data_IF_347852428697
#
_entry.id   IF_347852428697
#
_cell.length_a   1.000
_cell.length_b   1.000
_cell.length_c   1.000
_cell.angle_alpha   90.00
_cell.angle_beta   90.00
_cell.angle_gamma   90.00
#
_symmetry.space_group_name_H-M   'P 1'
#
loop_
_entity.id
_entity.type
_entity.pdbx_description
1 polymer ?
#
# COMPACT_ATOMS: atom_id res chain seq x y z
N UNK A 1 -20.32 3.47 0.74
CA UNK A 1 -19.89 4.03 1.45
C UNK A 1 -20.64 5.39 0.86
N UNK A 2 -20.45 6.57 1.64
CA UNK A 2 -20.98 8.06 1.70
C UNK A 2 -19.72 9.09 1.73
N UNK A 3 -19.85 10.11 0.45
CA UNK A 3 -19.08 10.91 0.00
C UNK A 3 -19.49 12.30 -0.46
N UNK A 4 -19.39 13.45 -0.39
CA UNK A 4 -19.81 14.63 -1.31
C UNK A 4 -19.59 14.16 -2.70
N UNK A 5 -20.35 14.46 -3.51
CA UNK A 5 -20.19 14.43 -5.50
C UNK A 5 -18.77 14.55 -5.62
N UNK A 6 -18.44 16.21 -4.89
CA UNK A 6 -17.16 15.91 -5.86
C UNK A 6 -16.07 15.91 -5.17
N UNK A 7 -15.98 14.84 -4.16
CA UNK A 7 -15.10 13.66 -3.70
C UNK A 7 -14.74 12.12 -4.21
N UNK A 8 -16.01 12.14 -4.96
CA UNK A 8 -16.19 11.02 -5.25
C UNK A 8 -14.91 9.75 -6.52
N UNK A 9 -15.31 10.46 -7.43
CA UNK A 9 -13.54 9.99 -8.05
C UNK A 9 -12.53 9.96 -7.66
N UNK A 10 -11.92 10.60 -6.52
CA UNK A 10 -10.68 10.44 -5.58
C UNK A 10 -10.71 9.43 -4.53
N UNK A 11 -11.97 9.53 -3.90
CA UNK A 11 -12.39 8.34 -3.47
C UNK A 11 -12.33 7.30 -3.45
N UNK A 12 -12.79 6.92 -4.63
CA UNK A 12 -12.43 5.81 -5.55
C UNK A 12 -11.45 5.05 -5.90
N UNK A 13 -10.43 6.03 -6.45
CA UNK A 13 -9.41 6.02 -6.91
C UNK A 13 -8.40 6.00 -5.62
N UNK A 14 -8.52 6.61 -4.19
CA UNK A 14 -7.59 6.25 -3.01
C UNK A 14 -7.80 4.98 -2.70
N UNK A 15 -9.02 4.19 -2.96
CA UNK A 15 -9.02 2.80 -2.46
C UNK A 15 -8.66 2.18 -3.45
N UNK A 16 -8.94 2.25 -4.46
CA UNK A 16 -8.70 1.86 -6.20
C UNK A 16 -7.21 1.65 -5.71
N UNK A 17 -6.41 2.61 -5.59
CA UNK A 17 -4.66 2.94 -5.14
C UNK A 17 -4.23 2.04 -3.64
N UNK A 18 -5.52 2.08 -2.93
CA UNK A 18 -4.98 1.08 -1.77
C UNK A 18 -4.28 2.11 -0.31
N UNK A 19 -4.71 3.37 -0.66
CA UNK A 19 -4.21 4.63 0.17
C UNK A 19 -5.07 4.76 1.46
N UNK A 20 -6.10 3.90 1.07
CA UNK A 20 -6.99 4.24 2.38
C UNK A 20 -6.67 2.83 3.44
N UNK A 21 -6.03 3.00 4.52
CA UNK A 21 -5.54 1.58 5.54
C UNK A 21 -6.57 1.92 6.68
N UNK A 22 -7.30 2.99 7.23
CA UNK A 22 -8.00 2.73 8.26
C UNK A 22 -9.87 2.54 7.71
N UNK A 23 -10.34 2.01 8.87
CA UNK A 23 -11.12 1.55 8.89
C UNK A 23 -12.40 2.90 8.94
N UNK A 24 -12.79 3.31 8.04
CA UNK A 24 -13.33 5.03 8.11
C UNK A 24 -14.80 4.31 8.44
N UNK A 25 -15.51 3.32 8.57
CA UNK A 25 -17.37 3.29 8.93
C UNK A 25 -17.59 3.75 8.29
N UNK A 26 -17.57 4.01 6.67
CA UNK A 26 -18.39 4.18 5.11
C UNK A 26 -18.79 5.63 5.62
N UNK A 27 -18.94 6.25 6.40
CA UNK A 27 -19.26 7.95 5.87
C UNK A 27 -17.25 8.84 5.63
N UNK A 28 -17.22 9.10 4.62
CA UNK A 28 -15.60 9.94 4.09
C UNK A 28 -16.21 11.14 4.42
N UNK A 29 -17.35 11.83 4.85
CA UNK A 29 -17.29 13.49 5.25
C UNK A 29 -17.13 13.45 6.85
N UNK A 30 -16.74 12.63 7.37
CA UNK A 30 -16.09 12.68 8.74
C UNK A 30 -14.64 13.43 8.93
N UNK A 31 -14.37 14.31 10.64
CA UNK A 31 -13.31 14.82 10.17
C UNK A 31 -12.00 13.23 10.43
N UNK A 32 -10.74 13.70 10.00
CA UNK A 32 -9.93 12.55 9.92
C UNK A 32 -9.26 12.93 11.16
N UNK A 33 -8.52 11.45 11.80
CA UNK A 33 -7.58 11.52 13.02
C UNK A 33 -5.55 11.72 12.20
N UNK A 34 -5.18 12.57 13.37
CA UNK A 34 -3.18 12.47 12.46
C UNK A 34 -3.15 10.85 12.41
N UNK A 35 -3.71 10.19 13.22
CA UNK A 35 -2.57 8.62 12.69
C UNK A 35 -3.56 8.06 11.58
N UNK A 36 -4.97 8.38 11.19
CA UNK A 36 -5.22 7.62 9.98
C UNK A 36 -4.92 8.15 8.62
N UNK A 37 -4.50 9.61 8.75
CA UNK A 37 -3.88 10.40 8.02
C UNK A 37 -2.51 10.07 7.65
N UNK A 38 -1.74 9.83 8.74
CA UNK A 38 -0.48 9.31 8.64
C UNK A 38 -0.20 7.94 8.32
N UNK A 39 -1.29 7.00 8.41
CA UNK A 39 -1.21 5.69 8.17
C UNK A 39 -1.42 5.64 6.62
N UNK A 40 -2.34 6.78 5.98
CA UNK A 40 -2.81 6.76 4.19
C UNK A 40 -1.45 7.33 3.83
N UNK A 41 -0.94 8.31 4.44
CA UNK A 41 -0.19 8.44 3.73
C UNK A 41 1.56 8.24 3.51
N UNK A 42 1.75 7.21 4.34
CA UNK A 42 3.00 6.25 4.60
C UNK A 42 2.34 5.35 3.64
N UNK A 43 1.21 4.62 2.65
CA UNK A 43 0.81 3.51 2.01
C UNK A 43 0.94 4.71 0.78
N UNK A 44 1.05 5.76 0.66
CA UNK A 44 1.20 6.54 -0.58
C UNK A 44 2.32 6.60 -0.94
N UNK A 45 3.96 6.63 0.11
CA UNK A 45 4.92 6.45 -0.49
C UNK A 45 5.40 5.25 -0.64
N UNK A 46 4.93 4.07 0.53
CA UNK A 46 5.07 3.00 -0.33
C UNK A 46 4.89 2.82 -1.26
N UNK A 47 4.06 3.18 -2.06
CA UNK A 47 3.25 3.14 -3.41
C UNK A 47 4.14 3.43 -4.62
N UNK A 48 4.67 4.94 -3.78
CA UNK A 48 5.54 5.40 -4.81
C UNK A 48 6.95 4.65 -5.01
N UNK A 49 7.51 3.76 -4.05
CA UNK A 49 8.56 2.91 -4.65
C UNK A 49 8.47 1.79 -4.37
N UNK A 50 7.63 1.54 -5.08
CA UNK A 50 6.82 0.35 -5.63
C UNK A 50 6.67 -0.93 -4.62
N UNK A 51 6.96 -0.46 -3.15
CA UNK A 51 6.91 -1.50 -2.04
C UNK A 51 5.55 -1.67 -1.82
N UNK A 52 5.29 -3.58 -1.13
CA UNK A 52 4.09 -3.67 -0.40
C UNK A 52 4.52 -3.50 1.07
N UNK A 53 3.59 -2.65 1.02
CA UNK A 53 3.57 -2.14 2.72
C UNK A 53 3.18 -3.25 3.90
N UNK A 54 2.32 -3.83 3.44
CA UNK A 54 1.87 -4.80 4.47
C UNK A 54 3.12 -5.97 4.56
N UNK A 55 3.35 -6.39 3.31
CA UNK A 55 4.62 -7.15 3.58
C UNK A 55 5.80 -6.30 4.77
N UNK A 56 6.01 -5.68 4.29
CA UNK A 56 7.47 -4.31 4.95
C UNK A 56 6.59 -4.79 6.51
N UNK A 57 5.84 -4.32 6.54
CA UNK A 57 5.22 -3.96 8.16
C UNK A 57 5.19 -5.70 8.47
N UNK A 58 4.64 -6.71 7.92
CA UNK A 58 5.26 -7.73 8.63
C UNK A 58 6.40 -8.20 8.94
N UNK A 59 7.37 -8.33 8.05
CA UNK A 59 8.88 -8.28 8.28
C UNK A 59 9.46 -7.66 9.13
N UNK A 60 9.06 -6.21 9.19
CA UNK A 60 10.12 -4.91 10.10
C UNK A 60 9.50 -5.26 10.87
N UNK A 61 8.14 -5.28 11.69
CA UNK A 61 7.32 -5.11 12.63
C UNK A 61 8.79 -5.04 14.09
N UNK A 62 9.41 -6.14 14.52
CA UNK A 62 10.07 -6.03 15.39
C UNK A 62 10.77 -5.37 15.36
N UNK A 63 12.08 -5.14 14.40
CA UNK A 63 12.94 -3.60 14.61
C UNK A 63 12.31 -2.46 14.41
N UNK A 64 10.73 -1.91 14.09
CA UNK A 64 10.18 -0.73 13.92
C UNK A 64 9.54 -0.66 15.42
N UNK A 65 9.68 -2.12 15.99
CA UNK A 65 9.08 -1.62 17.31
C UNK A 65 9.93 -1.51 18.54
N UNK A 66 11.45 -2.08 18.52
CA UNK A 66 12.42 -1.58 18.93
C UNK A 66 13.06 -0.23 18.63
N UNK A 67 12.94 0.26 17.68
CA UNK A 67 13.23 1.72 16.88
C UNK A 67 12.61 2.70 17.43
N UNK A 68 10.97 2.68 17.85
CA UNK A 68 10.23 3.38 18.13
C UNK A 68 10.53 3.49 19.38
N UNK A 69 10.80 3.18 20.40
CA UNK A 69 11.38 2.98 21.72
C UNK A 69 9.84 3.06 22.76
N UNK A 70 9.00 1.83 22.02
CA UNK A 70 7.38 2.61 22.61
C UNK A 70 8.07 1.11 23.14
N UNK A 71 7.84 1.74 24.83
CA UNK A 71 7.80 0.70 26.05
C UNK A 71 6.34 -0.42 25.97
N UNK A 72 6.35 -0.84 26.80
CA UNK A 72 5.58 -2.05 26.88
C UNK A 72 3.96 -2.12 27.54
N UNK A 73 3.31 -1.06 27.46
CA UNK A 73 2.44 0.16 27.81
C UNK A 73 1.19 0.95 26.79
N UNK A 74 1.62 0.49 25.49
CA UNK A 74 1.17 1.67 24.45
C UNK A 74 0.95 0.37 23.34
N UNK A 75 -0.03 0.52 22.72
CA UNK A 75 -1.08 -0.08 21.33
C UNK A 75 0.01 0.26 20.22
N UNK A 76 1.34 -0.98 20.03
CA UNK A 76 2.62 -0.79 18.83
C UNK A 76 1.57 -0.76 17.45
N UNK A 77 1.70 0.30 16.60
CA UNK A 77 1.01 0.21 15.41
C UNK A 77 1.78 0.43 14.75
N UNK A 78 2.34 -0.55 13.64
CA UNK A 78 3.44 -0.42 12.82
C UNK A 78 3.34 0.56 11.75
N UNK A 79 2.41 1.04 11.09
CA UNK A 79 2.41 1.89 10.19
C UNK A 79 2.67 3.11 10.45
N UNK A 80 1.85 3.44 11.49
CA UNK A 80 2.32 4.52 12.39
C UNK A 80 3.86 4.76 12.96
N UNK A 81 4.89 3.67 13.17
CA UNK A 81 5.95 3.65 13.12
C UNK A 81 6.84 4.18 12.19
N UNK A 82 6.12 3.51 11.06
CA UNK A 82 6.62 4.47 9.62
C UNK A 82 6.20 5.14 9.04
N UNK A 83 5.18 5.98 9.55
CA UNK A 83 4.79 7.52 9.15
C UNK A 83 6.20 7.94 9.48
N UNK A 84 6.80 7.91 11.19
CA UNK A 84 7.10 8.44 12.19
C UNK A 84 8.46 8.21 11.07
N UNK A 85 9.25 7.23 11.51
CA UNK A 85 10.73 7.12 10.15
C UNK A 85 10.51 7.52 9.09
N UNK A 86 9.44 7.86 8.06
CA UNK A 86 9.48 8.17 7.30
C UNK A 86 9.62 9.91 7.26
N UNK A 87 9.59 10.67 8.92
CA UNK A 87 9.11 11.90 8.70
C UNK A 87 7.92 12.25 8.37
N UNK A 88 7.18 11.75 8.33
CA UNK A 88 6.10 11.97 7.89
C UNK A 88 4.67 12.69 9.29
N UNK A 89 4.70 11.87 10.43
CA UNK A 89 4.46 12.72 11.41
C UNK A 89 5.31 12.50 12.32
N UNK A 90 5.72 13.71 13.12
CA UNK A 90 6.77 14.25 14.15
C UNK A 90 5.89 14.13 15.21
N UNK A 91 6.61 13.75 16.77
CA UNK A 91 6.08 13.21 17.79
C UNK A 91 5.79 14.94 18.52
N UNK A 92 4.91 15.03 19.57
CA UNK A 92 5.45 16.24 20.59
C UNK A 92 6.62 16.02 21.46
N UNK A 93 6.46 17.43 21.97
CA UNK A 93 7.56 17.54 23.05
C UNK A 93 7.84 16.39 24.38
N UNK A 94 6.32 15.63 24.13
CA UNK A 94 6.18 14.44 25.13
C UNK A 94 6.71 12.99 24.87
N UNK A 95 7.15 13.27 23.83
CA UNK A 95 7.27 12.44 22.45
C UNK A 95 5.84 11.31 22.26
N UNK A 96 4.80 11.96 22.63
CA UNK A 96 3.77 11.29 21.98
C UNK A 96 3.25 11.84 20.71
N UNK A 97 2.68 11.08 19.32
CA UNK A 97 2.26 10.90 18.72
C UNK A 97 0.69 11.59 18.21
N UNK A 98 0.19 11.92 19.36
CA UNK A 98 -0.84 12.07 19.39
C UNK A 98 -2.05 11.68 18.23
N UNK A 99 -2.34 10.36 18.14
CA UNK A 99 -2.64 10.09 16.83
C UNK A 99 -4.44 10.05 17.09
N UNK A 100 -5.13 10.07 17.96
CA UNK A 100 -6.04 10.34 17.62
C UNK A 100 -6.80 11.42 17.53
N UNK A 101 -5.92 12.73 17.80
CA UNK A 101 -6.65 13.74 17.93
C UNK A 101 -7.26 14.22 16.23
N UNK A 102 -8.20 15.19 15.81
CA UNK A 102 -8.65 15.38 14.33
C UNK A 102 -7.75 16.54 14.16
N UNK A 103 -7.40 16.27 12.98
CA UNK A 103 -6.33 17.33 12.14
C UNK A 103 -7.08 19.02 11.53
N UNK A 104 -6.30 19.96 11.96
CA UNK A 104 -6.92 20.78 10.87
C UNK A 104 -6.34 21.33 9.21
N UNK A 105 -6.78 21.99 8.86
CA UNK A 105 -6.34 22.11 7.13
C UNK A 105 -4.98 22.70 7.14
N UNK A 106 -4.22 23.58 7.81
CA UNK A 106 -2.97 23.57 7.97
C UNK A 106 -2.37 22.20 8.72
N UNK A 107 -2.54 21.38 9.56
CA UNK A 107 -1.84 20.72 9.69
C UNK A 107 -1.81 19.08 8.65
N UNK A 108 -2.81 19.24 7.78
CA UNK A 108 -2.65 18.34 7.18
C UNK A 108 -1.93 18.60 5.72
N UNK A 109 -1.73 19.99 5.87
CA UNK A 109 -0.60 20.48 4.47
C UNK A 109 0.82 20.26 5.04
N UNK A 110 0.79 20.41 6.07
CA UNK A 110 2.25 19.99 6.70
C UNK A 110 2.72 18.41 6.80
N UNK A 111 1.60 17.48 6.70
CA UNK A 111 1.84 16.10 6.84
C UNK A 111 2.11 16.27 5.12
N UNK A 112 1.25 16.36 4.44
CA UNK A 112 1.10 16.17 2.88
C UNK A 112 2.76 16.72 2.18
N UNK A 113 3.25 18.02 2.62
CA UNK A 113 4.87 18.23 2.43
C UNK A 113 5.75 17.46 3.14
N UNK A 114 5.80 16.66 3.97
CA UNK A 114 6.53 15.97 4.59
C UNK A 114 6.38 14.84 3.69
N UNK A 115 4.98 14.54 3.08
CA UNK A 115 4.98 13.05 2.33
C UNK A 115 5.63 13.02 1.06
N UNK A 116 5.32 14.48 0.75
CA UNK A 116 5.80 15.31 -0.55
C UNK A 116 7.51 15.25 -0.99
N UNK A 117 7.80 15.05 0.18
CA UNK A 117 9.41 15.40 0.63
C UNK A 117 10.21 14.33 0.59
N UNK A 118 9.39 13.13 1.59
CA UNK A 118 9.45 11.65 1.41
C UNK A 118 9.73 10.95 0.36
N UNK A 119 8.68 11.15 -0.37
CA UNK A 119 8.78 10.75 -2.18
C UNK A 119 9.92 11.72 -3.17
N UNK A 120 10.06 13.07 -3.15
CA UNK A 120 10.77 13.58 -3.62
C UNK A 120 12.56 14.00 -3.26
N UNK A 121 12.56 13.85 -2.20
CA UNK A 121 13.84 14.53 -1.41
C UNK A 121 13.90 15.61 -1.35
N UNK A 122 14.60 16.59 -1.68
CA UNK A 122 15.01 17.82 -1.29
C UNK A 122 14.19 18.73 -2.13
N UNK A 123 13.41 19.12 -1.86
CA UNK A 123 12.68 20.32 -2.97
C UNK A 123 13.31 21.81 -2.88
N UNK A 124 13.21 22.24 -3.53
CA UNK A 124 14.34 23.17 -3.73
C UNK A 124 13.42 24.43 -4.54
N UNK A 125 12.09 24.37 -4.94
CA UNK A 125 11.54 25.99 -5.67
C UNK A 125 11.30 26.85 -4.83
N UNK A 126 11.93 28.04 -5.32
CA UNK A 126 11.03 29.28 -4.65
C UNK A 126 9.96 29.14 -4.47
N UNK A 127 9.26 29.34 -3.41
CA UNK A 127 7.38 29.16 -3.01
C UNK A 127 6.82 31.17 -3.32
N UNK A 128 5.92 30.91 -3.89
CA UNK A 128 5.19 31.81 -4.01
C UNK A 128 4.51 32.59 -2.94
N UNK A 129 4.30 33.48 -2.56
CA UNK A 129 3.78 34.04 -1.24
C UNK A 129 1.87 33.69 -1.48
N UNK A 130 1.54 33.25 -0.46
CA UNK A 130 0.15 33.35 -0.22
C UNK A 130 -0.49 34.40 -0.55
N UNK A 131 -2.08 34.26 -1.54
CA UNK A 131 -3.04 35.41 -1.54
C UNK A 131 -4.06 35.10 -1.10
N UNK A 132 -4.80 34.36 0.16
CA UNK A 132 -5.22 34.20 0.92
C UNK A 132 -5.86 35.16 1.66
N UNK A 133 -7.34 35.84 1.67
CA UNK A 133 -7.49 36.79 2.62
C UNK A 133 -7.20 36.49 4.17
N UNK A 134 -7.18 35.11 4.39
CA UNK A 134 -7.08 34.78 5.99
C UNK A 134 -5.56 34.22 6.27
N UNK A 135 -4.61 34.70 5.34
CA UNK A 135 -3.33 33.56 4.76
C UNK A 135 -2.12 34.30 6.65
N UNK A 136 -2.86 35.06 7.28
CA UNK A 136 -2.42 35.75 8.37
C UNK A 136 -2.60 34.57 9.73
N UNK A 137 -3.63 34.01 9.60
CA UNK A 137 -4.32 33.16 10.36
C UNK A 137 -3.31 31.87 10.59
N UNK A 138 -2.52 31.48 9.26
CA UNK A 138 -1.94 30.05 9.22
C UNK A 138 -0.97 30.65 10.34
N UNK A 139 -0.59 29.28 11.19
CA UNK A 139 0.55 29.40 12.39
C UNK A 139 1.56 29.70 11.41
N UNK A 140 3.07 30.35 12.04
CA UNK A 140 4.34 29.99 11.70
C UNK A 140 4.56 28.81 10.80
N UNK A 141 4.62 27.91 11.90
CA UNK A 141 5.19 26.24 11.61
C UNK A 141 4.54 25.87 10.11
N UNK A 142 3.70 26.44 9.84
CA UNK A 142 2.77 26.02 8.94
C UNK A 142 3.00 26.61 7.49
N UNK A 143 3.65 27.67 7.33
CA UNK A 143 2.96 28.60 6.24
C UNK A 143 3.97 28.05 5.00
N UNK A 144 5.63 27.63 5.23
CA UNK A 144 5.92 26.89 4.07
C UNK A 144 5.56 26.18 3.64
N UNK A 145 4.62 24.94 4.38
CA UNK A 145 4.09 23.53 3.54
C UNK A 145 3.08 24.00 3.43
N UNK A 146 2.48 24.65 3.27
CA UNK A 146 1.26 25.53 2.89
C UNK A 146 1.42 26.07 1.66
N UNK A 147 2.15 26.82 1.78
CA UNK A 147 2.71 27.95 0.24
C UNK A 147 3.09 26.25 -1.03
N UNK A 148 3.92 25.62 -0.30
CA UNK A 148 4.16 24.47 -1.25
C UNK A 148 3.02 23.45 -1.70
N UNK A 149 2.17 23.34 -1.11
CA UNK A 149 1.24 22.71 -1.21
C UNK A 149 -0.16 23.45 -2.16
N UNK A 150 -0.13 24.50 -1.64
CA UNK A 150 -0.73 25.30 -2.33
C UNK A 150 -0.18 25.50 -4.18
N UNK A 151 0.83 25.83 -4.22
CA UNK A 151 1.74 25.65 -5.38
C UNK A 151 1.49 24.97 -6.63
N UNK A 152 1.64 23.57 -5.63
CA UNK A 152 1.26 22.36 -6.46
C UNK A 152 0.20 21.90 -6.89
N UNK A 153 -0.77 22.68 -6.23
CA UNK A 153 -2.00 22.75 -6.62
C UNK A 153 -2.79 21.70 -5.44
N UNK A 154 -1.80 20.90 -4.93
CA UNK A 154 -2.81 19.80 -4.03
C UNK A 154 -3.83 19.90 -3.22
N UNK A 155 -3.73 21.53 -2.31
CA UNK A 155 -4.64 22.49 -1.57
C UNK A 155 -4.62 23.10 -2.43
N UNK A 156 -6.00 23.59 -2.26
CA UNK A 156 -6.97 25.19 -2.81
C UNK A 156 -7.63 25.44 -1.33
N UNK A 157 -8.40 26.86 -1.98
CA UNK A 157 -8.97 27.38 -0.87
C UNK A 157 -10.11 26.88 -0.94
N UNK A 158 -11.40 27.05 0.18
CA UNK A 158 -12.40 26.44 0.40
C UNK A 158 -13.54 27.55 0.05
N UNK A 159 -13.10 28.56 -0.72
CA UNK A 159 -14.22 29.62 -1.37
C UNK A 159 -13.68 30.97 -0.94
N UNK A 160 -14.63 31.94 -1.56
CA UNK A 160 -13.91 33.34 -0.42
C UNK A 160 -13.04 33.38 -0.77
N UNK A 161 -12.23 33.46 -1.27
CA UNK A 161 -10.19 33.28 -1.35
C UNK A 161 -10.09 33.15 -0.15
N UNK A 162 -10.28 32.43 0.68
CA UNK A 162 -9.99 31.55 2.11
C UNK A 162 -9.40 30.07 2.13
N UNK A 163 -8.12 30.26 2.76
CA UNK A 163 -7.39 29.27 2.95
C UNK A 163 -8.26 28.17 4.27
N UNK A 164 -9.04 28.56 5.03
CA UNK A 164 -9.30 28.15 6.48
C UNK A 164 -8.54 27.55 7.31
N UNK A 165 -7.47 27.90 8.00
CA UNK A 165 -6.11 27.07 8.21
C UNK A 165 -6.65 26.26 9.36
N UNK A 166 -7.38 26.80 10.36
CA UNK A 166 -8.18 25.85 11.20
C UNK A 166 -9.06 24.99 11.46
N UNK A 167 -9.75 25.04 9.80
CA UNK A 167 -11.01 24.05 9.52
C UNK A 167 -10.51 22.75 9.64
N UNK A 168 -11.39 22.08 10.50
CA UNK A 168 -11.50 20.70 10.41
C UNK A 168 -11.16 19.71 9.18
N UNK A 169 -10.75 18.77 9.12
CA UNK A 169 -9.89 18.50 7.56
C UNK A 169 -10.51 16.73 7.68
N UNK A 170 -11.52 16.78 6.81
CA UNK A 170 -11.65 15.33 6.62
C UNK A 170 -11.56 14.34 6.24
N UNK A 171 -12.04 12.78 6.03
CA UNK A 171 -11.24 11.85 5.06
C UNK A 171 -11.29 11.97 3.67
N UNK A 172 -12.61 12.59 3.12
CA UNK A 172 -12.70 12.47 1.74
C UNK A 172 -11.59 13.47 0.95
N UNK A 173 -11.62 14.44 1.73
CA UNK A 173 -10.38 15.63 1.84
C UNK A 173 -8.75 14.86 1.90
N UNK A 174 -8.40 14.15 2.80
CA UNK A 174 -7.57 13.60 2.56
C UNK A 174 -6.93 12.87 1.46
N UNK A 175 -8.15 12.01 1.11
CA UNK A 175 -7.93 10.66 -0.27
C UNK A 175 -7.77 11.77 -1.47
N UNK A 176 -8.11 12.88 -1.47
CA UNK A 176 -8.59 13.67 -2.47
C UNK A 176 -7.12 14.45 -3.30
N UNK A 177 -6.87 15.07 -1.36
CA UNK A 177 -5.56 15.59 -1.39
C UNK A 177 -4.57 14.49 -1.96
N UNK A 178 -3.90 13.16 -1.49
CA UNK A 178 -3.48 12.03 -1.54
C UNK A 178 -3.08 11.62 -2.74
N UNK A 179 -4.49 11.10 -3.87
CA UNK A 179 -4.64 11.26 -4.98
C UNK A 179 -3.98 12.32 -5.85
N UNK A 180 -3.80 13.81 -5.51
CA UNK A 180 -4.26 14.57 -6.28
C UNK A 180 -1.99 15.06 -5.82
N UNK A 181 -1.57 14.36 -4.85
CA UNK A 181 -0.15 14.52 -4.58
C UNK A 181 0.47 13.03 -5.44
N UNK A 182 0.08 12.11 -5.27
CA UNK A 182 0.62 10.55 -6.39
C UNK A 182 0.57 11.62 -7.80
N UNK A 183 -0.13 11.95 -8.54
CA UNK A 183 -0.22 11.92 -9.64
C UNK A 183 0.82 13.35 -9.76
N UNK A 184 2.08 13.63 -8.88
CA UNK A 184 2.48 14.99 -9.21
C UNK A 184 3.97 14.58 -8.28
N UNK A 185 3.63 13.65 -7.95
CA UNK A 185 5.10 12.56 -7.54
C UNK A 185 6.03 11.38 -8.59
N UNK A 186 6.92 11.88 -8.98
CA UNK A 186 7.84 11.51 -9.79
C UNK A 186 8.94 10.75 -8.73
N UNK A 187 8.90 9.61 -8.73
CA UNK A 187 9.79 8.68 -7.66
C UNK A 187 11.44 9.48 -7.92
N UNK A 188 11.78 9.51 -6.54
CA UNK A 188 13.18 10.01 -6.24
C UNK A 188 14.11 8.76 -6.53
N UNK A 189 15.28 8.66 -7.76
CA UNK A 189 15.92 7.64 -7.75
C UNK A 189 17.10 7.52 -6.95
N UNK A 190 16.57 7.95 -5.50
CA UNK A 190 17.24 7.60 -4.55
C UNK A 190 17.12 5.82 -3.85
N UNK A 191 17.65 5.50 -2.87
CA UNK A 191 17.80 4.23 -2.23
C UNK A 191 16.24 4.15 -1.26
N UNK A 192 15.44 3.33 -1.72
CA UNK A 192 14.24 3.65 -0.83
C UNK A 192 14.08 3.51 0.42
N UNK A 193 13.18 4.15 1.35
CA UNK A 193 13.15 4.05 2.30
C UNK A 193 12.96 2.70 3.12
N UNK A 194 12.39 1.52 2.01
CA UNK A 194 11.76 0.58 2.78
C UNK A 194 12.73 0.08 2.95
N UNK A 195 13.80 -0.20 2.94
CA UNK A 195 14.98 -1.34 2.76
C UNK A 195 14.89 -2.52 4.38
N UNK A 196 14.81 -3.57 3.69
CA UNK A 196 14.68 -4.95 4.62
C UNK A 196 15.96 -5.20 4.59
N UNK A 197 16.78 -6.04 5.36
CA UNK A 197 17.76 -7.07 5.89
C UNK A 197 17.42 -8.11 4.91
N UNK A 198 18.37 -8.88 4.79
CA UNK A 198 17.86 -10.05 4.03
C UNK A 198 17.15 -11.15 5.12
N UNK A 199 17.76 -11.02 6.58
CA UNK A 199 16.83 -11.92 7.29
C UNK A 199 15.72 -11.40 7.42
N UNK A 200 15.03 -9.93 7.45
CA UNK A 200 13.76 -9.72 7.89
C UNK A 200 12.84 -10.37 6.44
N UNK A 201 13.91 -10.09 5.32
CA UNK A 201 12.58 -10.58 4.26
C UNK A 201 12.75 -12.37 4.07
N UNK A 202 13.71 -12.75 4.62
CA UNK A 202 12.72 -14.28 4.84
C UNK A 202 12.21 -14.64 5.88
N UNK A 203 11.95 -13.80 6.93
CA UNK A 203 11.05 -14.36 7.84
C UNK A 203 9.68 -14.03 8.00
N UNK A 204 9.81 -12.72 6.83
CA UNK A 204 8.30 -12.45 6.17
C UNK A 204 7.70 -13.01 5.63
N UNK A 205 7.99 -14.38 5.26
CA UNK A 205 7.06 -15.58 4.58
C UNK A 205 6.54 -16.61 5.52
N UNK A 206 6.55 -16.07 6.78
CA UNK A 206 6.19 -16.73 7.87
C UNK A 206 5.32 -16.17 8.72
N UNK A 207 4.76 -14.95 8.42
CA UNK A 207 4.32 -14.19 9.89
C UNK A 207 2.09 -13.90 9.19
N UNK A 208 2.15 -14.35 8.23
CA UNK A 208 0.52 -14.46 8.06
C UNK A 208 0.25 -15.38 7.34
N UNK A 209 -0.69 -16.28 7.68
CA UNK A 209 -0.65 -17.90 7.05
C UNK A 209 -1.10 -17.96 5.42
N UNK A 210 -0.51 -17.25 4.84
CA UNK A 210 -0.73 -17.30 3.67
C UNK A 210 0.60 -16.74 2.76
N UNK A 211 1.33 -15.89 3.22
CA UNK A 211 2.49 -14.96 2.09
C UNK A 211 3.97 -15.95 2.27
N UNK A 212 4.37 -16.58 1.30
CA UNK A 212 5.63 -16.66 1.22
C UNK A 212 6.92 -15.55 0.33
N UNK A 213 7.86 -15.91 0.92
CA UNK A 213 9.17 -15.03 0.34
C UNK A 213 10.51 -15.86 0.03
N UNK A 214 10.76 -15.64 -1.02
CA UNK A 214 12.46 -16.61 -1.65
C UNK A 214 12.88 -15.49 -1.89
N UNK A 215 14.24 -15.60 -1.82
CA UNK A 215 15.15 -14.86 -2.25
C UNK A 215 15.93 -15.61 -3.61
N UNK A 216 15.91 -14.87 -4.82
CA UNK A 216 16.97 -15.67 -5.95
C UNK A 216 18.14 -15.05 -5.83
N UNK A 217 19.12 -15.65 -5.47
CA UNK A 217 20.97 -15.46 -5.55
C UNK A 217 20.73 -14.67 -7.47
N UNK A 218 20.30 -13.69 -7.64
CA UNK A 218 20.69 -12.84 -9.18
C UNK A 218 21.10 -11.62 -8.50
N UNK A 219 21.71 -10.42 -9.62
CA UNK A 219 22.06 -9.45 -9.18
C UNK A 219 21.35 -8.24 -9.60
N UNK A 220 20.06 -8.64 -10.27
CA UNK A 220 18.85 -7.78 -10.39
C UNK A 220 17.51 -8.23 -9.67
N UNK A 221 17.16 -9.53 -9.08
CA UNK A 221 16.24 -9.48 -8.52
C UNK A 221 16.66 -10.11 -7.34
N UNK A 222 16.46 -9.20 -6.08
CA UNK A 222 16.82 -9.82 -4.63
C UNK A 222 15.48 -10.75 -4.22
N UNK A 223 14.30 -11.07 -4.55
CA UNK A 223 13.05 -11.50 -4.11
C UNK A 223 11.84 -11.54 -4.71
N UNK A 224 11.15 -12.68 -4.63
CA UNK A 224 9.70 -13.47 -5.28
C UNK A 224 8.80 -13.33 -3.87
N UNK A 225 7.65 -12.86 -3.93
CA UNK A 225 6.57 -13.05 -2.91
C UNK A 225 5.34 -13.49 -3.32
N UNK A 226 4.45 -14.37 -2.61
CA UNK A 226 3.52 -14.94 -3.19
C UNK A 226 2.65 -14.58 -2.04
N UNK A 227 1.05 -14.15 -2.32
CA UNK A 227 -0.01 -13.83 -1.16
C UNK A 227 -1.23 -14.06 -1.81
N UNK A 228 -1.87 -14.48 -1.08
CA UNK A 228 -3.20 -14.58 -1.46
C UNK A 228 -3.78 -14.11 -0.27
N UNK A 229 -5.02 -12.88 -1.24
CA UNK A 229 -5.78 -11.98 -0.65
C UNK A 229 -7.35 -12.97 -0.99
N UNK A 230 -7.81 -12.31 0.42
CA UNK A 230 -9.23 -12.80 0.33
C UNK A 230 -9.98 -11.55 -0.66
N UNK A 231 -11.00 -12.61 -1.51
CA UNK A 231 -11.79 -11.79 -2.24
C UNK A 231 -12.48 -10.29 -1.73
N UNK A 232 -12.20 -9.59 -2.04
CA UNK A 232 -12.99 -7.93 -1.17
C UNK A 232 -14.15 -8.22 -1.15
N UNK A 233 -15.17 -6.91 -0.74
CA UNK A 233 -16.41 -6.96 -0.55
C UNK A 233 -17.08 -6.48 -1.98
N UNK A 234 -18.11 -7.27 -2.25
CA UNK A 234 -19.21 -7.79 -3.41
C UNK A 234 -19.18 -8.74 -3.72
N UNK A 235 -19.59 -8.98 -5.40
CA UNK A 235 -19.67 -9.99 -5.85
C UNK A 235 -18.58 -10.95 -6.18
N UNK A 236 -17.54 -10.39 -5.49
CA UNK A 236 -16.15 -11.67 -5.60
C UNK A 236 -16.38 -12.34 -4.59
N UNK A 237 -15.41 -14.15 -4.94
CA UNK A 237 -15.59 -14.87 -4.17
C UNK A 237 -14.73 -15.62 -4.39
N UNK A 238 -14.19 -16.45 -2.92
CA UNK A 238 -12.77 -16.62 -2.93
C UNK A 238 -11.48 -16.01 -2.52
N UNK A 239 -10.18 -16.58 -2.64
CA UNK A 239 -9.26 -15.96 -2.59
C UNK A 239 -8.57 -15.47 -4.27
N UNK A 240 -7.78 -14.60 -3.94
CA UNK A 240 -6.95 -14.32 -5.09
C UNK A 240 -5.75 -14.41 -4.49
N UNK A 241 -4.63 -15.15 -5.49
CA UNK A 241 -3.36 -15.32 -5.76
C UNK A 241 -2.40 -14.28 -6.63
N UNK A 242 -1.39 -13.72 -5.46
CA UNK A 242 -0.72 -13.21 -6.67
C UNK A 242 0.79 -13.77 -6.10
N UNK A 243 1.80 -13.26 -6.99
CA UNK A 243 3.23 -13.72 -7.25
C UNK A 243 3.29 -11.68 -7.35
N UNK A 244 4.34 -11.23 -6.59
CA UNK A 244 5.08 -10.30 -6.45
C UNK A 244 7.07 -10.38 -6.71
N UNK A 245 7.62 -9.68 -7.48
CA UNK A 245 8.72 -9.95 -7.83
C UNK A 245 9.29 -8.75 -7.40
N UNK A 246 10.91 -8.60 -6.86
CA UNK A 246 11.04 -7.20 -6.09
C UNK A 246 12.58 -7.46 -6.68
N UNK A 247 13.12 -6.08 -7.10
CA UNK A 247 14.46 -5.93 -7.30
C UNK A 247 15.40 -6.26 -6.08
N UNK A 248 16.87 -5.97 -5.77
CA UNK A 248 17.67 -5.90 -4.75
C UNK A 248 17.74 -4.59 -3.70
N UNK A 249 16.87 -3.11 -4.31
CA UNK A 249 16.22 -2.11 -3.30
C UNK A 249 14.95 -2.31 -3.15
N UNK A 250 14.37 -3.40 -2.97
CA UNK A 250 13.05 -4.06 -2.35
C UNK A 250 11.91 -2.94 -3.10
N UNK A 251 12.22 -2.54 -4.48
CA UNK A 251 11.30 -1.79 -5.37
C UNK A 251 10.39 -3.36 -6.43
N UNK A 252 9.29 -3.30 -6.48
CA UNK A 252 8.35 -4.10 -7.35
C UNK A 252 8.10 -4.08 -8.22
N UNK A 253 8.85 -4.82 -9.18
CA UNK A 253 9.13 -5.02 -10.66
C UNK A 253 8.23 -5.84 -11.37
N UNK A 254 7.37 -6.79 -10.77
CA UNK A 254 6.37 -7.46 -10.81
C UNK A 254 5.35 -8.17 -10.04
N UNK A 255 3.95 -7.96 -11.13
CA UNK A 255 2.80 -8.36 -10.25
C UNK A 255 2.16 -9.21 -11.10
N UNK A 256 1.99 -10.46 -10.66
CA UNK A 256 0.86 -11.52 -11.28
C UNK A 256 -0.25 -12.05 -10.65
N UNK A 257 -1.42 -12.27 -10.99
CA UNK A 257 -1.96 -12.44 -10.06
C UNK A 257 -2.24 -14.30 -10.99
N UNK A 258 -2.26 -15.16 -9.91
CA UNK A 258 -2.20 -16.62 -10.22
C UNK A 258 -2.90 -17.26 -9.70
N UNK A 259 -3.44 -18.56 -10.72
CA UNK A 259 -4.51 -19.54 -10.03
C UNK A 259 -5.76 -18.52 -10.34
N UNK A 260 -6.35 -18.34 -11.60
CA UNK A 260 -7.36 -17.76 -11.66
C UNK A 260 -8.59 -18.35 -11.75
N UNK A 261 -9.47 -17.86 -10.84
CA UNK A 261 -10.74 -18.59 -10.52
C UNK A 261 -11.94 -18.48 -11.69
N UNK A 262 -11.71 -17.05 -12.40
CA UNK A 262 -12.21 -16.77 -13.50
C UNK A 262 -12.15 -15.89 -14.47
N UNK A 263 -11.93 -16.06 -15.87
CA UNK A 263 -11.28 -15.20 -16.99
C UNK A 263 -11.75 -13.74 -16.64
N UNK A 264 -12.68 -13.07 -16.24
CA UNK A 264 -12.81 -11.75 -15.98
C UNK A 264 -12.57 -11.43 -14.30
N UNK A 265 -12.08 -11.80 -13.67
CA UNK A 265 -11.34 -11.78 -12.80
C UNK A 265 -12.52 -11.75 -10.82
N UNK A 266 -13.50 -11.33 -11.27
CA UNK A 266 -14.92 -11.79 -10.39
C UNK A 266 -14.80 -12.83 -9.00
N UNK A 267 -14.34 -13.84 -9.64
CA UNK A 267 -14.30 -15.16 -8.24
C UNK A 267 -12.61 -15.57 -8.28
N UNK A 268 -12.27 -15.44 -7.55
CA UNK A 268 -11.17 -16.14 -6.72
C UNK A 268 -11.59 -18.07 -6.76
N UNK A 269 -10.51 -18.20 -5.89
CA UNK A 269 -9.96 -19.60 -5.89
C UNK A 269 -10.42 -20.02 -4.47
N UNK A 270 -11.36 -20.88 -4.33
CA UNK A 270 -11.21 -21.24 -2.56
C UNK A 270 -10.17 -22.28 -2.17
N UNK A 271 -9.83 -22.29 -1.06
CA UNK A 271 -8.81 -23.20 -0.55
C UNK A 271 -7.55 -23.83 -1.24
N UNK A 272 -6.54 -22.76 -1.96
CA UNK A 272 -5.41 -22.87 -2.17
C UNK A 272 -4.04 -22.36 -1.04
N UNK A 273 -3.23 -23.60 -2.04
CA UNK A 273 -2.14 -22.98 -0.90
C UNK A 273 -0.63 -23.01 -1.93
N UNK A 274 0.03 -21.93 -1.71
CA UNK A 274 0.95 -21.00 -2.88
C UNK A 274 2.34 -22.08 -1.40
N UNK A 275 3.65 -22.90 -2.14
CA UNK A 275 4.68 -23.53 -1.46
C UNK A 275 5.42 -23.69 -2.32
N UNK A 276 6.79 -23.75 -1.90
CA UNK A 276 8.22 -23.70 -2.72
C UNK A 276 8.66 -22.52 -3.45
N UNK A 277 7.83 -21.35 -3.28
CA UNK A 277 8.23 -20.16 -4.31
C UNK A 277 9.91 -20.50 -4.09
N UNK A 278 10.63 -20.09 -5.56
CA UNK A 278 11.55 -19.76 -5.50
C UNK A 278 11.84 -19.20 -7.19
N UNK A 279 12.85 -18.29 -7.57
CA UNK A 279 13.01 -17.63 -8.97
C UNK A 279 14.13 -18.38 -9.30
N UNK A 280 14.12 -18.01 -10.68
CA UNK A 280 14.89 -19.12 -11.68
C UNK A 280 16.81 -18.31 -11.11
N UNK A 281 17.74 -18.76 -11.43
CA UNK A 281 19.07 -17.97 -11.69
C UNK A 281 19.02 -16.44 -12.35
N UNK A 282 18.65 -16.70 -13.78
CA UNK A 282 18.45 -15.26 -14.52
C UNK A 282 17.19 -13.86 -14.09
N UNK A 283 16.54 -14.51 -12.87
CA UNK A 283 15.52 -14.13 -13.13
C UNK A 283 14.15 -13.66 -13.69
N UNK A 284 14.06 -14.63 -14.38
CA UNK A 284 13.20 -14.32 -15.60
C UNK A 284 12.12 -15.39 -15.24
N UNK A 285 11.99 -16.55 -14.34
CA UNK A 285 10.67 -17.08 -14.29
C UNK A 285 10.73 -17.33 -12.91
N UNK A 286 9.30 -17.55 -12.19
CA UNK A 286 8.97 -17.83 -10.73
C UNK A 286 8.80 -19.71 -10.68
N UNK A 287 9.23 -20.06 -10.27
CA UNK A 287 8.90 -21.42 -9.65
C UNK A 287 7.83 -21.78 -8.26
N UNK A 288 6.65 -22.20 -7.99
CA UNK A 288 5.93 -22.42 -7.08
C UNK A 288 4.67 -23.63 -7.27
N UNK A 289 4.77 -24.71 -5.94
CA UNK A 289 3.51 -24.99 -5.76
C UNK A 289 2.41 -24.91 -5.53
N UNK A 290 1.46 -25.36 -6.27
CA UNK A 290 0.11 -24.83 -5.59
C UNK A 290 -0.99 -26.03 -5.42
N UNK A 291 -1.51 -26.38 -4.19
CA UNK A 291 -1.85 -27.01 -3.54
C UNK A 291 -3.21 -26.41 -3.95
N UNK A 292 -4.30 -27.45 -4.98
CA UNK A 292 -5.99 -26.99 -4.49
C UNK A 292 -6.65 -27.71 -4.23
N UNK A 293 -7.64 -26.90 -3.21
CA UNK A 293 -7.99 -28.18 -2.12
C UNK A 293 -9.41 -28.80 -2.52
N UNK A 294 -9.71 -27.87 -3.89
CA UNK A 294 -11.00 -27.85 -4.11
C UNK A 294 -11.17 -27.95 -5.81
N UNK A 295 -12.16 -28.30 -6.07
CA UNK A 295 -12.10 -27.80 -8.06
C UNK A 295 -12.26 -26.82 -8.13
N UNK A 296 -12.09 -25.97 -9.26
CA UNK A 296 -11.69 -24.70 -9.23
C UNK A 296 -12.21 -24.92 -10.71
N UNK A 297 -13.07 -23.78 -10.75
CA UNK A 297 -14.54 -23.75 -12.48
C UNK A 297 -14.38 -22.28 -12.95
N UNK A 298 -14.23 -21.73 -14.26
CA UNK A 298 -14.09 -20.78 -14.57
C UNK A 298 -16.01 -20.06 -14.45
N UNK A 299 -15.78 -18.74 -14.51
CA UNK A 299 -17.14 -18.32 -14.25
C UNK A 299 -17.15 -17.40 -14.80
N UNK A 300 -18.43 -17.29 -15.71
CA UNK A 300 -18.62 -15.84 -16.62
C UNK A 300 -18.90 -14.91 -15.68
N UNK A 301 -19.29 -13.73 -16.64
CA UNK A 301 -19.79 -12.42 -16.00
C UNK A 301 -20.88 -12.42 -15.37
N UNK A 302 -21.74 -13.23 -15.69
CA UNK A 302 -23.15 -13.62 -14.46
C UNK A 302 -23.41 -14.29 -13.45
N UNK A 303 -21.89 -15.04 -13.70
CA UNK A 303 -21.19 -15.86 -12.07
C UNK A 303 -22.26 -17.54 -12.63
N UNK A 304 -22.34 -17.88 -13.67
CA UNK A 304 -22.70 -19.15 -14.47
C UNK A 304 -21.08 -19.92 -14.28
N UNK A 305 -21.16 -21.03 -13.97
CA UNK A 305 -19.79 -21.90 -13.86
C UNK A 305 -19.93 -22.27 -15.25
N UNK A 306 -18.81 -22.17 -15.74
CA UNK A 306 -18.04 -22.59 -17.16
C UNK A 306 -17.16 -24.17 -16.82
N UNK A 307 -16.10 -24.03 -17.63
CA UNK A 307 -15.07 -25.33 -17.44
C UNK A 307 -14.51 -25.30 -16.54
N UNK A 308 -13.87 -26.71 -15.96
CA UNK A 308 -12.99 -26.60 -15.01
C UNK A 308 -11.57 -26.24 -15.35
N UNK A 309 -11.01 -25.77 -14.73
CA UNK A 309 -10.21 -25.07 -14.32
C UNK A 309 -8.75 -25.93 -13.63
N UNK A 310 -8.79 -26.49 -12.92
CA UNK A 310 -7.80 -27.15 -11.88
C UNK A 310 -8.97 -27.99 -11.00
N UNK A 311 -8.64 -29.17 -11.24
CA UNK A 311 -8.80 -30.27 -9.88
C UNK A 311 -8.33 -30.26 -8.89
N UNK A 312 -8.63 -30.43 -7.64
CA UNK A 312 -8.40 -30.93 -6.69
C UNK A 312 -6.66 -31.71 -6.70
N UNK A 313 -5.85 -31.23 -5.91
CA UNK A 313 -4.25 -31.81 -6.17
C UNK A 313 -2.93 -31.13 -5.98
N UNK A 314 -2.19 -30.94 -5.85
CA UNK A 314 -0.46 -30.46 -6.13
C UNK A 314 -0.20 -30.42 -7.60
N UNK A 315 0.40 -28.96 -7.65
CA UNK A 315 0.50 -28.52 -9.33
C UNK A 315 1.80 -27.85 -9.02
N UNK A 316 2.49 -28.23 -9.74
CA UNK A 316 3.88 -27.38 -10.04
C UNK A 316 3.79 -26.24 -10.79
N UNK A 317 4.31 -25.18 -10.61
CA UNK A 317 3.72 -24.13 -11.69
C UNK A 317 5.06 -23.14 -12.06
N UNK A 318 5.69 -23.30 -13.38
CA UNK A 318 6.21 -22.09 -13.71
C UNK A 318 5.82 -20.95 -14.36
N UNK A 319 5.89 -19.66 -14.00
CA UNK A 319 5.64 -18.15 -14.55
C UNK A 319 6.46 -17.55 -15.09
N UNK A 320 6.46 -17.33 -16.11
CA UNK A 320 7.45 -16.78 -17.02
C UNK A 320 7.40 -15.14 -16.99
N UNK A 321 8.00 -14.37 -16.36
CA UNK A 321 8.02 -12.97 -16.04
C UNK A 321 7.62 -11.74 -17.30
N UNK A 322 8.17 -12.52 -18.42
CA UNK A 322 8.06 -11.55 -19.47
C UNK A 322 6.94 -11.51 -20.33
N UNK A 323 6.47 -12.94 -20.50
CA UNK A 323 5.11 -13.07 -20.79
C UNK A 323 3.98 -13.26 -20.16
N UNK A 324 4.25 -13.61 -18.74
CA UNK A 324 2.87 -13.70 -18.00
C UNK A 324 2.51 -15.20 -17.72
N UNK A 325 3.04 -15.56 -18.94
CA UNK A 325 2.29 -17.12 -18.94
C UNK A 325 2.70 -18.06 -17.77
N UNK A 326 1.64 -18.95 -17.39
CA UNK A 326 2.44 -19.74 -16.40
C UNK A 326 1.21 -21.46 -16.93
N UNK A 327 2.88 -22.33 -16.73
CA UNK A 327 2.53 -23.68 -17.22
C UNK A 327 2.96 -24.77 -16.13
N UNK A 328 1.23 -25.33 -16.12
CA UNK A 328 0.94 -26.09 -14.45
C UNK A 328 1.06 -27.56 -15.02
N UNK A 329 2.13 -28.11 -14.60
CA UNK A 329 2.20 -29.56 -14.37
C UNK A 329 1.57 -30.56 -13.22
N UNK A 330 0.50 -31.07 -13.24
CA UNK A 330 -0.17 -32.04 -12.12
C UNK A 330 0.65 -32.94 -11.52
N UNK A 331 1.14 -32.64 -10.47
CA UNK A 331 2.31 -34.12 -9.31
C UNK A 331 1.09 -34.90 -9.34
N UNK A 332 1.52 -36.49 -10.11
CA UNK A 332 0.90 -37.39 -9.28
C UNK A 332 1.00 -37.80 -7.72
N UNK A 333 0.22 -37.75 -7.10
CA UNK A 333 0.23 -38.12 -5.66
C UNK A 333 1.03 -39.64 -5.55
N UNK A 334 1.70 -40.08 -5.22
CA UNK A 334 2.41 -41.90 -4.29
C UNK A 334 1.04 -42.31 -4.09
N UNK A 335 0.59 -43.36 -5.02
CA UNK A 335 -0.25 -44.15 -4.87
C UNK A 335 -0.71 -44.51 -3.41
N UNK A 336 -1.35 -44.28 -2.40
CA UNK A 336 -1.35 -45.15 -0.74
C UNK A 336 -0.89 -46.92 -0.95
#
# INVERSE_FOLDING_TARGET
>A
YTCSDWAETDVFSALYYGLARAPYGGDYRQPIQRQAFGENAAALVARTYGTDLDLYLNVTSFRLQKASGWGTVGLYDPVLAVAKELGILQGREDGSLDGATLITRQEAAVILARTYRACMGKVSDALSPLSYDDSAQIASWAQEDVQLMTQLGILQGVGDNRFHPQGSYTVEQCFSSLVRLLQKITPYPGPSPFAMTQEEAVIGGFCGSREMVAYADTENTAQVTAAAWAAGKGTLSGAKYYISVFDQDLKRTDYREVIKGSSDGRYGVHDAHLENLSLSPDGSQVFYQAKVEQDVYDFDSNGNQGDLLFSQGLYSVTLDLATGEQTYTRAELPSA
#
